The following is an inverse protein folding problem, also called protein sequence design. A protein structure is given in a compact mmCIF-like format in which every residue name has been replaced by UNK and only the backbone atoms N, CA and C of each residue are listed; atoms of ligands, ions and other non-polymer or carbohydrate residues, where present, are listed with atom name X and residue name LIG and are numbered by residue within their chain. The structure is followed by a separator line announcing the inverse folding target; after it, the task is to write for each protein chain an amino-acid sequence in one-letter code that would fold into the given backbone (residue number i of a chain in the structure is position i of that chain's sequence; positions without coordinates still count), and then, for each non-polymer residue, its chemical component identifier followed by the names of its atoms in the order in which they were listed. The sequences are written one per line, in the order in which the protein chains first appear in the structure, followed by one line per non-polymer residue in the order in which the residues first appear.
data_IF_287822953206
#
_entry.id   IF_287822953206
#
_cell.length_a   1.000
_cell.length_b   1.000
_cell.length_c   1.000
_cell.angle_alpha   90.00
_cell.angle_beta   90.00
_cell.angle_gamma   90.00
#
_symmetry.space_group_name_H-M   'P 1'
#
loop_
_entity.id
_entity.type
_entity.pdbx_description
1 polymer ?
#
# COMPACT_ATOMS: atom_id res chain seq x y z
N UNK A 1 18.56 31.62 -3.90
CA UNK A 1 17.10 31.28 -3.33
C UNK A 1 16.00 31.50 -4.28
N UNK A 2 15.79 30.31 -4.93
CA UNK A 2 13.74 29.90 -5.50
C UNK A 2 13.34 29.81 -4.90
N UNK A 3 12.25 30.60 -5.10
CA UNK A 3 11.30 30.63 -4.28
C UNK A 3 10.06 30.18 -5.10
N UNK A 4 9.38 29.03 -4.61
CA UNK A 4 8.21 28.35 -4.94
C UNK A 4 7.18 29.24 -4.89
N UNK A 5 6.69 29.54 -5.73
CA UNK A 5 5.14 29.80 -5.15
C UNK A 5 3.75 28.75 -5.21
N UNK A 6 3.43 28.43 -4.33
CA UNK A 6 2.25 27.41 -4.49
C UNK A 6 0.66 27.62 -4.26
N UNK A 7 -0.40 27.44 -4.52
CA UNK A 7 -1.31 27.77 -4.02
C UNK A 7 -1.53 27.31 -2.38
N UNK A 8 -2.64 28.47 -1.69
CA UNK A 8 -2.80 27.70 -0.38
C UNK A 8 -3.44 26.84 -0.27
N UNK A 9 -4.58 26.34 -1.37
CA UNK A 9 -4.80 25.17 -1.14
C UNK A 9 -3.97 24.07 -1.20
N UNK A 10 -2.84 23.65 -2.14
CA UNK A 10 -1.67 22.79 -2.00
C UNK A 10 -1.04 23.10 -1.06
N UNK A 11 -0.45 24.15 -0.32
CA UNK A 11 -0.03 24.48 1.10
C UNK A 11 -0.57 23.66 2.30
N UNK A 12 -2.23 23.98 2.07
CA UNK A 12 -2.88 23.21 3.32
C UNK A 12 -3.31 22.32 3.25
N UNK A 13 -2.70 21.58 2.16
CA UNK A 13 -2.44 20.01 1.66
C UNK A 13 -1.46 19.06 2.18
N UNK A 14 -0.48 19.83 1.87
CA UNK A 14 1.12 19.59 2.35
C UNK A 14 0.81 19.63 4.05
N UNK A 15 1.00 20.72 4.58
CA UNK A 15 0.60 20.91 6.08
C UNK A 15 -0.13 19.67 6.87
N UNK A 16 -1.54 19.43 5.82
CA UNK A 16 -2.10 18.61 6.90
C UNK A 16 -1.43 16.92 6.56
N UNK A 17 -0.68 16.57 5.26
CA UNK A 17 0.07 15.45 5.31
C UNK A 17 1.24 15.05 6.12
N UNK A 18 1.89 16.39 6.13
CA UNK A 18 2.82 16.46 7.19
C UNK A 18 2.67 16.22 8.69
N UNK A 19 1.48 16.82 8.89
CA UNK A 19 1.05 16.38 10.43
C UNK A 19 0.88 15.21 10.89
N UNK A 20 0.18 13.82 9.78
CA UNK A 20 0.21 12.72 9.90
C UNK A 20 1.18 11.99 10.00
N UNK A 21 2.34 12.59 9.68
CA UNK A 21 3.88 11.85 9.81
C UNK A 21 4.25 12.95 11.57
N UNK A 22 3.86 13.82 12.13
CA UNK A 22 3.90 14.35 13.10
C UNK A 22 5.45 15.31 12.79
N UNK A 23 5.38 15.80 11.63
CA UNK A 23 6.82 16.38 10.55
C UNK A 23 6.05 18.36 10.38
N UNK A 24 7.30 18.81 10.47
CA UNK A 24 6.53 20.19 9.90
C UNK A 24 6.74 20.37 8.46
N UNK A 25 6.04 21.07 7.29
CA UNK A 25 5.87 21.00 6.25
C UNK A 25 6.86 21.11 5.21
N UNK A 26 8.19 21.54 5.73
CA UNK A 26 9.62 21.63 5.24
C UNK A 26 10.15 20.43 5.77
N UNK A 27 9.92 20.06 6.78
CA UNK A 27 10.90 18.33 7.22
C UNK A 27 10.49 16.99 6.01
N UNK A 28 8.44 17.72 6.27
CA UNK A 28 7.86 16.71 5.65
C UNK A 28 8.56 16.37 3.79
N UNK A 29 8.63 17.94 3.33
CA UNK A 29 9.06 17.78 1.71
C UNK A 29 10.43 17.36 1.71
N UNK A 30 11.79 17.75 2.32
CA UNK A 30 13.05 16.94 3.02
C UNK A 30 12.84 15.48 3.32
N UNK A 31 11.59 15.25 3.59
CA UNK A 31 12.08 13.45 3.73
C UNK A 31 11.65 12.82 2.31
N UNK A 32 10.87 13.66 1.23
CA UNK A 32 10.21 13.39 0.07
C UNK A 32 11.09 13.10 -0.52
N UNK A 33 12.51 14.75 -0.72
CA UNK A 33 13.16 14.56 -1.55
C UNK A 33 14.57 13.45 -1.13
N UNK A 34 14.72 13.39 0.24
CA UNK A 34 15.74 12.19 0.47
C UNK A 34 15.26 10.93 0.34
N UNK A 35 14.29 10.52 -0.08
CA UNK A 35 13.93 9.12 -0.45
C UNK A 35 13.36 8.56 0.58
N UNK A 36 13.44 9.23 2.26
CA UNK A 36 12.42 9.16 3.44
C UNK A 36 11.53 8.64 3.78
N UNK A 37 10.28 9.36 2.75
CA UNK A 37 8.83 9.15 2.57
C UNK A 37 8.79 8.33 0.89
N UNK A 38 7.80 7.53 0.82
CA UNK A 38 7.58 6.99 -0.39
C UNK A 38 6.27 7.27 -1.04
N UNK A 39 5.82 7.97 -1.90
CA UNK A 39 3.82 7.99 -2.11
C UNK A 39 4.50 6.89 -3.46
N UNK A 40 3.22 5.76 -2.91
CA UNK A 40 2.75 4.78 -3.58
C UNK A 40 1.15 4.49 -3.87
N UNK A 41 1.38 4.19 -5.16
CA UNK A 41 -0.43 4.42 -5.45
C UNK A 41 -0.68 2.82 -4.90
N UNK A 42 -2.07 2.91 -4.19
CA UNK A 42 -2.70 2.12 -3.17
C UNK A 42 -2.97 0.98 -3.95
N UNK A 43 -3.35 1.08 -5.16
CA UNK A 43 -3.66 -0.19 -5.65
C UNK A 43 -2.89 -0.92 -7.08
N UNK A 44 -1.36 -0.62 -6.83
CA UNK A 44 -0.25 -0.83 -7.35
C UNK A 44 0.30 -1.76 -5.70
N UNK A 45 0.06 -1.33 -4.95
CA UNK A 45 0.50 -1.58 -3.83
C UNK A 45 -0.51 -2.97 -3.43
N UNK A 46 -1.56 -2.86 -3.34
CA UNK A 46 -2.53 -3.69 -2.80
C UNK A 46 -2.13 -5.33 -4.27
N UNK A 47 -2.26 -5.14 -5.53
CA UNK A 47 -1.82 -5.86 -6.42
C UNK A 47 -0.43 -6.64 -6.20
N UNK A 48 0.25 -5.88 -5.73
CA UNK A 48 1.75 -6.58 -5.34
C UNK A 48 1.88 -7.39 -4.18
N UNK A 49 1.02 -7.48 -3.22
CA UNK A 49 0.56 -7.96 -1.74
C UNK A 49 -0.14 -9.20 -2.28
N UNK A 50 -0.98 -9.15 -3.41
CA UNK A 50 -1.46 -10.26 -3.62
C UNK A 50 -1.00 -11.29 -4.76
N UNK A 51 -0.23 -10.71 -5.49
CA UNK A 51 0.82 -11.58 -6.09
C UNK A 51 1.61 -12.33 -4.78
N UNK A 52 2.06 -11.46 -4.05
CA UNK A 52 3.14 -12.01 -3.00
C UNK A 52 2.38 -13.38 -2.17
N UNK A 53 0.90 -12.77 -1.97
CA UNK A 53 -0.04 -14.17 -1.21
C UNK A 53 -0.26 -14.97 -1.96
N UNK A 54 -0.78 -14.81 -3.03
CA UNK A 54 -0.76 -16.08 -4.11
C UNK A 54 0.22 -17.14 -4.45
N UNK A 55 1.65 -16.35 -4.42
CA UNK A 55 2.78 -17.05 -4.48
C UNK A 55 3.00 -18.03 -3.55
N UNK A 56 2.93 -17.47 -1.99
CA UNK A 56 3.11 -17.79 -0.99
C UNK A 56 2.09 -18.91 -0.75
N UNK A 57 0.44 -18.85 -0.91
CA UNK A 57 -0.46 -19.73 -1.29
C UNK A 57 0.01 -21.25 -1.68
N UNK A 58 0.17 -20.83 -3.01
CA UNK A 58 0.69 -21.78 -3.60
C UNK A 58 1.58 -22.59 -3.63
N UNK A 59 2.94 -22.14 -3.07
CA UNK A 59 3.81 -22.94 -2.43
C UNK A 59 3.86 -23.76 -1.02
N UNK A 60 2.79 -23.90 -0.48
CA UNK A 60 2.58 -24.43 0.53
C UNK A 60 1.67 -26.09 -0.15
N UNK A 61 2.49 -26.84 0.52
CA UNK A 61 1.52 -28.20 -0.07
C UNK A 61 0.41 -28.22 0.09
N UNK A 62 -0.16 -28.28 0.91
CA UNK A 62 -1.64 -28.55 1.52
C UNK A 62 -2.33 -27.84 0.95
N UNK A 63 -2.30 -26.83 0.44
CA UNK A 63 -3.12 -25.69 -0.73
C UNK A 63 -2.91 -26.45 -2.35
N UNK A 64 -2.27 -27.15 -2.50
CA UNK A 64 -1.61 -28.35 -3.42
C UNK A 64 -2.74 -29.44 -3.15
N UNK A 65 -3.17 -29.52 -2.44
CA UNK A 65 -4.11 -30.76 -2.42
C UNK A 65 -5.15 -31.28 -3.25
N UNK A 66 -5.54 -31.98 -4.64
CA UNK A 66 -6.53 -32.29 -5.15
C UNK A 66 -8.26 -32.90 -4.52
N UNK A 67 -9.03 -31.92 -3.96
CA UNK A 67 -10.28 -32.38 -3.35
C UNK A 67 -11.03 -32.23 -4.39
N UNK A 68 -12.23 -33.02 -4.21
CA UNK A 68 -13.13 -33.81 -4.98
C UNK A 68 -14.04 -32.63 -4.70
N UNK A 69 -14.95 -32.28 -5.99
CA UNK A 69 -16.25 -31.52 -5.91
C UNK A 69 -17.21 -31.81 -4.59
N UNK A 70 -17.23 -33.21 -4.34
CA UNK A 70 -18.42 -33.64 -3.36
C UNK A 70 -18.09 -33.56 -1.75
N UNK A 71 -16.12 -33.13 -1.77
CA UNK A 71 -16.12 -33.26 -0.31
C UNK A 71 -15.60 -31.19 -0.44
N UNK A 72 -15.66 -30.76 -1.46
CA UNK A 72 -15.84 -28.91 -1.40
C UNK A 72 -17.30 -28.76 -1.08
N UNK A 73 -18.19 -29.43 -1.66
CA UNK A 73 -19.81 -29.26 -1.15
C UNK A 73 -20.19 -29.69 0.44
N UNK A 74 -19.74 -30.80 0.93
CA UNK A 74 -19.49 -31.20 1.95
C UNK A 74 -19.40 -30.36 3.32
N UNK A 75 -17.89 -29.44 2.94
CA UNK A 75 -17.31 -28.46 3.62
C UNK A 75 -18.06 -27.12 3.65
N UNK A 76 -18.74 -26.78 2.70
CA UNK A 76 -19.68 -26.02 2.68
C UNK A 76 -20.59 -25.69 2.91
N UNK A 77 -21.33 -26.89 3.44
CA UNK A 77 -22.57 -27.43 3.58
C UNK A 77 -23.68 -27.44 2.30
N UNK A 78 -23.54 -27.27 0.93
CA UNK A 78 -24.12 -27.60 -0.42
C UNK A 78 -24.70 -28.76 -0.99
#
# INVERSE_FOLDING_TARGET
MNSVSISGKILAGITSLAQQFNLSSEEFLDWIAQGKLAVINADDLEDLLDVKEATLAESNPENQRRVTWDEVKQELGL
#
